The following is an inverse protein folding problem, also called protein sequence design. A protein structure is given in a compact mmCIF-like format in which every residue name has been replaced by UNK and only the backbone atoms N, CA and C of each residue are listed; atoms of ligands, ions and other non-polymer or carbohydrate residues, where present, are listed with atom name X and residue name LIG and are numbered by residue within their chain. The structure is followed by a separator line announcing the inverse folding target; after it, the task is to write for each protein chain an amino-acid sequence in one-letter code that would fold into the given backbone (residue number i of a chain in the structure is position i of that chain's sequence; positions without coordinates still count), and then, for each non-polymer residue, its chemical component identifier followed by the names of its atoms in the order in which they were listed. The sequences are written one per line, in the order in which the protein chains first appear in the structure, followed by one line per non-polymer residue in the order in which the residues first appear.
data_IF_206432701550
#
_entry.id   IF_206432701550
#
_cell.length_a   1.000
_cell.length_b   1.000
_cell.length_c   1.000
_cell.angle_alpha   90.00
_cell.angle_beta   90.00
_cell.angle_gamma   90.00
#
_symmetry.space_group_name_H-M   'P 1'
#
loop_
_entity.id
_entity.type
_entity.pdbx_description
1 polymer ?
#
# COMPACT_ATOMS: atom_id res chain seq x y z
N UNK A 1 -18.45 1.23 -28.92
CA UNK A 1 -17.97 -0.03 -29.49
C UNK A 1 -17.17 -0.33 -28.78
N UNK A 2 -16.98 -0.51 -27.50
CA UNK A 2 -15.43 -1.39 -26.61
C UNK A 2 -15.98 -2.22 -25.79
N UNK A 3 -16.96 -3.63 -25.95
CA UNK A 3 -17.87 -4.32 -25.29
C UNK A 3 -17.27 -5.73 -25.13
N UNK A 4 -16.19 -6.04 -25.86
CA UNK A 4 -15.73 -7.25 -26.25
C UNK A 4 -13.94 -7.27 -26.41
N UNK A 5 -13.28 -6.72 -25.60
CA UNK A 5 -11.91 -7.01 -25.85
C UNK A 5 -11.56 -8.03 -24.71
N UNK A 6 -10.93 -9.53 -24.84
CA UNK A 6 -10.72 -10.97 -24.41
C UNK A 6 -9.46 -10.30 -23.24
N UNK A 7 -8.76 -9.33 -23.53
CA UNK A 7 -7.81 -8.84 -22.51
C UNK A 7 -8.42 -8.17 -21.08
N UNK A 8 -9.97 -7.47 -21.66
CA UNK A 8 -10.15 -6.80 -20.17
C UNK A 8 -10.65 -7.78 -19.32
N UNK A 9 -11.03 -9.15 -19.89
CA UNK A 9 -11.52 -10.07 -18.76
C UNK A 9 -10.59 -10.56 -18.10
N UNK A 10 -9.53 -10.60 -18.21
CA UNK A 10 -8.04 -11.18 -18.05
C UNK A 10 -7.72 -9.70 -16.86
N UNK A 11 -7.70 -9.06 -17.01
CA UNK A 11 -7.60 -7.50 -15.82
C UNK A 11 -8.46 -7.55 -15.30
N UNK A 12 -9.96 -7.91 -15.60
CA UNK A 12 -11.28 -7.94 -14.55
C UNK A 12 -10.73 -9.15 -13.44
N UNK A 13 -10.18 -10.01 -13.64
CA UNK A 13 -9.96 -11.44 -12.64
C UNK A 13 -8.77 -10.79 -11.83
N UNK A 14 -7.59 -9.99 -12.17
CA UNK A 14 -6.64 -9.41 -11.22
C UNK A 14 -7.21 -8.51 -10.21
N UNK A 15 -8.85 -7.95 -10.43
CA UNK A 15 -9.36 -6.45 -9.70
C UNK A 15 -10.03 -7.36 -8.90
N UNK A 16 -10.89 -8.29 -8.86
CA UNK A 16 -11.51 -9.20 -8.12
C UNK A 16 -10.42 -9.51 -7.28
N UNK A 17 -9.86 -10.18 -7.54
CA UNK A 17 -8.92 -10.89 -6.72
C UNK A 17 -8.07 -10.56 -6.13
N UNK A 18 -7.70 -9.04 -6.59
CA UNK A 18 -6.54 -8.28 -5.54
C UNK A 18 -8.24 -7.73 -4.18
N UNK A 19 -9.38 -7.15 -4.40
CA UNK A 19 -9.73 -7.05 -3.45
C UNK A 19 -10.01 -8.58 -2.27
N UNK A 20 -10.18 -9.66 -3.44
CA UNK A 20 -10.45 -10.46 -1.91
C UNK A 20 -9.08 -10.82 -1.59
N UNK A 21 -8.06 -10.61 -1.88
CA UNK A 21 -6.75 -10.42 -0.90
C UNK A 21 -6.71 -10.04 0.03
N UNK A 22 -7.74 -8.44 0.01
CA UNK A 22 -7.59 -7.58 1.40
C UNK A 22 -8.65 -8.18 2.30
N UNK A 23 -10.04 -9.04 2.27
CA UNK A 23 -10.78 -9.84 2.76
C UNK A 23 -9.86 -10.98 3.64
N UNK A 24 -8.95 -11.67 2.66
CA UNK A 24 -8.41 -12.40 3.24
C UNK A 24 -6.95 -12.04 4.44
N UNK A 25 -6.34 -10.94 3.84
CA UNK A 25 -5.59 -10.49 4.95
C UNK A 25 -6.38 -10.34 6.17
N UNK A 26 -7.58 -9.37 5.93
CA UNK A 26 -8.38 -9.34 6.90
C UNK A 26 -8.57 -10.60 7.84
N UNK A 27 -9.71 -11.70 7.52
CA UNK A 27 -9.67 -12.91 7.72
C UNK A 27 -8.44 -13.47 8.86
N UNK A 28 -7.24 -13.34 7.75
CA UNK A 28 -6.12 -14.00 8.75
C UNK A 28 -5.65 -13.01 9.73
N UNK A 29 -5.43 -11.64 10.08
CA UNK A 29 -5.39 -10.48 11.17
C UNK A 29 -6.18 -11.22 12.03
N UNK A 30 -8.02 -11.30 11.93
CA UNK A 30 -8.43 -11.92 12.93
C UNK A 30 -8.39 -12.65 13.24
N UNK A 31 -7.85 -13.99 12.71
CA UNK A 31 -7.89 -15.21 13.09
C UNK A 31 -6.77 -14.99 14.15
N UNK A 32 -5.45 -14.65 13.90
CA UNK A 32 -4.10 -14.00 14.44
C UNK A 32 -4.45 -13.21 16.13
N UNK A 33 -5.41 -12.85 15.94
CA UNK A 33 -5.88 -11.72 17.13
C UNK A 33 -6.66 -12.98 17.98
N UNK A 34 -7.70 -13.75 17.59
CA UNK A 34 -8.77 -14.46 18.30
C UNK A 34 -6.88 -15.65 19.07
N UNK A 35 -6.77 -15.70 18.22
CA UNK A 35 -5.33 -16.64 18.42
C UNK A 35 -4.41 -16.05 19.77
N UNK A 36 -4.01 -15.15 19.85
CA UNK A 36 -3.58 -14.66 21.00
C UNK A 36 -4.02 -13.98 21.89
N UNK A 37 -5.40 -13.95 22.15
CA UNK A 37 -6.12 -13.34 22.99
C UNK A 37 -6.31 -15.05 23.69
N UNK A 38 -6.60 -15.73 23.16
CA UNK A 38 -7.04 -17.26 23.85
C UNK A 38 -5.67 -17.93 24.03
N UNK A 39 -4.50 -17.18 23.36
CA UNK A 39 -3.21 -18.41 24.31
C UNK A 39 -2.40 -17.49 25.35
N UNK A 40 -2.46 -16.20 25.15
CA UNK A 40 -2.28 -15.47 26.50
C UNK A 40 -3.15 -15.24 27.75
N UNK A 41 -2.62 -15.74 28.66
CA UNK A 41 -3.75 -15.50 30.02
C UNK A 41 -3.96 -13.98 29.98
N UNK A 42 -3.12 -12.95 30.36
CA UNK A 42 -3.72 -11.67 30.16
C UNK A 42 -3.19 -10.71 29.10
N UNK A 43 -4.14 -10.44 28.44
CA UNK A 43 -3.83 -9.60 27.17
C UNK A 43 -4.59 -8.30 27.75
N UNK A 44 -3.62 -7.66 28.12
CA UNK A 44 -4.24 -6.04 29.01
C UNK A 44 -4.87 -5.56 27.85
N UNK A 45 -4.94 -5.37 26.64
CA UNK A 45 -5.48 -4.89 25.48
C UNK A 45 -5.46 -5.56 24.48
N UNK A 46 -6.84 -5.34 23.57
CA UNK A 46 -6.56 -5.97 22.09
C UNK A 46 -6.37 -4.61 21.17
N UNK A 47 -5.93 -5.28 20.16
CA UNK A 47 -5.70 -4.21 18.65
C UNK A 47 -6.44 -4.68 17.53
N UNK A 48 -6.99 -3.62 16.82
CA UNK A 48 -7.49 -4.02 15.55
C UNK A 48 -5.92 -4.33 14.32
N UNK A 49 -5.82 -5.98 14.45
CA UNK A 49 -5.15 -6.68 13.73
C UNK A 49 -5.72 -6.82 12.41
N UNK A 50 -6.67 -7.53 12.31
CA UNK A 50 -7.90 -8.08 10.71
C UNK A 50 -7.20 -6.35 10.01
N UNK A 51 -8.03 -5.66 10.33
CA UNK A 51 -7.76 -4.19 9.21
C UNK A 51 -6.42 -3.05 9.26
N UNK A 52 -5.47 -3.58 10.01
CA UNK A 52 -4.23 -3.32 9.86
C UNK A 52 -3.78 -4.06 8.91
N UNK A 53 -3.74 -5.26 8.95
CA UNK A 53 -3.22 -6.39 7.73
C UNK A 53 -4.00 -6.20 6.61
N UNK A 54 -5.34 -5.53 6.60
CA UNK A 54 -6.19 -5.50 5.73
C UNK A 54 -5.64 -3.74 5.03
N UNK A 55 -5.03 -3.12 5.55
CA UNK A 55 -4.25 -1.96 5.10
C UNK A 55 -3.02 -2.07 4.12
N UNK A 56 -2.04 -3.20 4.97
CA UNK A 56 -1.06 -3.55 4.34
C UNK A 56 -0.99 -4.07 2.95
N UNK A 57 -2.60 -5.64 2.81
CA UNK A 57 -2.66 -5.23 1.41
C UNK A 57 -3.48 -4.82 0.28
N UNK A 58 -4.27 -3.66 0.95
CA UNK A 58 -4.55 -2.39 0.29
C UNK A 58 -2.89 -2.06 -0.60
N UNK A 59 -2.07 -1.71 0.49
CA UNK A 59 -1.03 -1.18 0.12
C UNK A 59 0.21 -1.64 -1.11
N UNK A 60 0.15 -3.26 -0.52
CA UNK A 60 0.63 -4.45 -1.36
C UNK A 60 0.19 -4.17 -2.65
N UNK A 61 -1.35 -5.14 -2.95
CA UNK A 61 -2.16 -5.06 -4.33
C UNK A 61 -2.08 -3.71 -5.06
N UNK A 62 -2.19 -2.07 -4.68
CA UNK A 62 -1.74 -1.31 -5.11
C UNK A 62 -0.52 -0.74 -5.35
N UNK A 63 0.22 -0.86 -4.78
CA UNK A 63 1.57 -0.43 -5.06
C UNK A 63 2.48 -1.46 -5.72
N UNK A 64 2.49 -2.94 -5.11
CA UNK A 64 3.39 -3.97 -5.81
C UNK A 64 2.36 -4.59 -7.21
N UNK A 65 0.95 -4.93 -6.95
CA UNK A 65 0.61 -5.46 -8.33
C UNK A 65 0.03 -5.15 -9.37
N UNK A 66 -0.22 -3.44 -9.07
CA UNK A 66 -0.71 -2.79 -10.38
C UNK A 66 0.93 -2.33 -10.91
N UNK A 67 1.70 -1.88 -9.69
CA UNK A 67 2.85 -1.35 -10.05
C UNK A 67 3.88 -2.18 -10.94
N UNK A 68 3.80 -3.54 -10.56
CA UNK A 68 4.54 -4.74 -11.61
C UNK A 68 3.52 -5.03 -12.98
N UNK A 69 2.05 -5.01 -12.58
CA UNK A 69 1.26 -5.18 -14.18
C UNK A 69 0.87 -4.58 -14.84
N UNK A 70 1.41 -2.72 -14.76
CA UNK A 70 1.41 -2.02 -15.42
C UNK A 70 2.12 -1.86 -17.02
N UNK A 71 3.64 -2.70 -17.07
CA UNK A 71 4.42 -3.26 -17.96
C UNK A 71 3.54 -3.91 -18.90
N UNK A 72 2.91 -4.81 -18.48
CA UNK A 72 2.09 -5.91 -19.11
C UNK A 72 1.03 -5.23 -19.49
N UNK A 73 -0.04 -4.59 -18.98
CA UNK A 73 -1.24 -3.63 -19.54
C UNK A 73 -0.74 -2.52 -20.52
N UNK A 74 0.71 -2.15 -20.19
CA UNK A 74 1.19 -1.13 -21.34
C UNK A 74 1.43 -1.58 -22.97
N UNK A 75 2.01 -2.79 -22.56
CA UNK A 75 2.65 -3.48 -24.25
C UNK A 75 1.60 -4.46 -25.07
N UNK A 76 0.07 -4.75 -23.70
CA UNK A 76 -1.02 -5.12 -24.74
C UNK A 76 -1.73 -3.63 -24.97
N UNK A 77 -1.59 -2.63 -23.79
CA UNK A 77 -2.31 -1.53 -25.04
C UNK A 77 -1.83 -0.82 -26.16
N UNK A 78 -0.49 -1.21 -26.37
CA UNK A 78 0.26 -1.12 -27.42
C UNK A 78 -0.19 -1.65 -28.85
N UNK A 79 -0.10 -3.17 -28.58
CA UNK A 79 -0.56 -3.74 -29.65
C UNK A 79 -1.95 -3.65 -30.55
N UNK A 80 -2.59 -3.15 -29.35
CA UNK A 80 -4.31 -2.98 -29.31
C UNK A 80 -4.13 -1.02 -30.03
N UNK A 81 -3.34 -0.51 -30.36
CA UNK A 81 -2.86 0.67 -31.27
C UNK A 81 -3.85 1.80 -30.02
N UNK A 82 -3.47 1.86 -28.70
CA UNK A 82 -3.77 2.89 -28.43
C UNK A 82 -3.28 3.89 -27.88
N UNK A 83 -3.68 4.95 -27.67
CA UNK A 83 -2.22 6.22 -27.78
C UNK A 83 -1.92 6.33 -26.57
N UNK A 84 -0.83 6.67 -26.28
CA UNK A 84 -0.15 6.26 -24.70
C UNK A 84 -0.65 7.13 -23.24
N UNK A 85 -1.58 8.08 -23.83
CA UNK A 85 -1.89 9.54 -23.10
C UNK A 85 -2.86 8.59 -22.46
N UNK A 86 -3.67 8.09 -23.85
CA UNK A 86 -5.11 7.09 -23.17
C UNK A 86 -4.85 6.29 -22.19
N UNK A 87 -4.09 5.42 -22.84
CA UNK A 87 -3.74 4.09 -21.41
C UNK A 87 -3.20 4.43 -19.73
N UNK A 88 -2.37 5.94 -19.65
CA UNK A 88 -2.17 6.51 -18.53
C UNK A 88 -3.89 6.84 -17.63
N UNK A 89 -4.62 7.73 -18.59
CA UNK A 89 -5.19 7.98 -17.87
C UNK A 89 -6.12 6.81 -18.05
N UNK A 90 -6.42 5.72 -18.27
CA UNK A 90 -7.43 4.17 -18.42
C UNK A 90 -6.94 3.75 -17.34
N UNK A 91 -5.49 3.53 -17.54
CA UNK A 91 -4.63 3.05 -16.28
C UNK A 91 -5.13 3.54 -14.28
N UNK A 92 -4.69 4.72 -14.54
CA UNK A 92 -5.10 5.93 -13.51
C UNK A 92 -6.17 5.60 -12.73
N UNK A 93 -7.35 5.63 -13.75
CA UNK A 93 -8.98 5.53 -13.28
C UNK A 93 -9.01 4.05 -12.85
N UNK A 94 -8.32 3.35 -13.24
CA UNK A 94 -8.45 1.56 -12.69
C UNK A 94 -7.90 1.54 -11.37
N UNK A 95 -6.73 2.10 -11.33
CA UNK A 95 -5.81 2.08 -9.98
C UNK A 95 -6.88 2.56 -9.10
N UNK A 96 -7.48 4.63 -9.25
CA UNK A 96 -8.23 5.12 -8.42
C UNK A 96 -9.54 4.02 -7.75
N UNK A 97 -10.10 3.76 -9.22
CA UNK A 97 -11.19 2.74 -8.79
C UNK A 97 -11.25 1.78 -7.21
N UNK A 98 -10.11 1.25 -7.77
CA UNK A 98 -9.57 0.44 -7.30
C UNK A 98 -8.95 0.83 -5.73
N UNK A 99 -8.52 1.75 -5.25
CA UNK A 99 -8.21 2.41 -3.85
C UNK A 99 -9.55 3.04 -3.51
N UNK A 100 -10.29 3.46 -4.28
CA UNK A 100 -11.47 4.04 -3.62
C UNK A 100 -12.37 2.64 -2.94
N UNK A 101 -12.82 1.48 -3.46
CA UNK A 101 -13.14 0.44 -3.11
C UNK A 101 -12.77 -0.93 -2.12
N UNK A 102 -11.57 -0.91 -1.89
CA UNK A 102 -10.68 -1.21 -1.35
C UNK A 102 -10.33 -0.38 0.05
N UNK A 103 -10.12 1.02 -0.38
CA UNK A 103 -10.91 1.66 0.96
C UNK A 103 -11.83 1.87 1.47
N UNK A 104 -13.28 1.59 1.02
CA UNK A 104 -14.58 1.45 1.67
C UNK A 104 -14.33 0.02 1.78
N UNK A 105 -13.90 -1.11 1.49
CA UNK A 105 -13.90 -2.08 2.32
C UNK A 105 -13.04 -2.16 3.15
N UNK A 106 -12.41 -1.84 3.60
CA UNK A 106 -11.61 -1.58 4.53
C UNK A 106 -11.74 -0.66 5.46
N UNK A 107 -12.92 0.39 5.33
CA UNK A 107 -13.47 0.58 6.15
C UNK A 107 -14.97 0.58 7.08
N UNK A 108 -15.74 -0.75 5.91
CA UNK A 108 -16.57 -1.58 6.19
C UNK A 108 -16.07 -2.38 7.31
N UNK A 109 -14.90 -2.96 6.81
CA UNK A 109 -14.32 -4.49 7.85
C UNK A 109 -13.75 -3.66 9.32
N UNK A 110 -13.59 -2.48 9.23
CA UNK A 110 -12.91 -1.85 10.40
C UNK A 110 -14.49 -1.26 11.23
N UNK A 111 -15.42 -1.16 10.82
CA UNK A 111 -16.99 -1.00 11.71
C UNK A 111 -17.21 -2.70 12.07
N UNK A 112 -17.12 -2.98 11.26
CA UNK A 112 -16.98 -4.72 11.88
C UNK A 112 -16.23 -5.30 12.43
N UNK A 113 -14.98 -5.06 12.65
CA UNK A 113 -13.58 -5.51 13.67
C UNK A 113 -14.17 -4.97 15.20
N UNK A 114 -14.37 -3.59 15.11
CA UNK A 114 -15.04 -3.02 16.20
C UNK A 114 -15.82 -3.54 16.96
N UNK A 115 -17.28 -3.99 15.69
CA UNK A 115 -18.34 -4.53 16.63
C UNK A 115 -17.67 -5.98 17.25
N UNK A 116 -17.26 -6.81 16.35
CA UNK A 116 -16.49 -8.12 16.91
C UNK A 116 -15.80 -8.26 17.90
N UNK A 117 -15.24 -7.15 17.84
CA UNK A 117 -13.85 -6.57 19.29
C UNK A 117 -14.52 -6.54 20.22
N UNK A 118 -15.52 -5.39 20.75
CA UNK A 118 -16.34 -5.15 21.47
C UNK A 118 -17.86 -6.08 21.84
N UNK A 119 -17.87 -7.10 20.89
CA UNK A 119 -18.69 -8.40 21.59
C UNK A 119 -18.40 -9.42 22.00
N UNK A 120 -16.60 -9.61 21.49
CA UNK A 120 -15.82 -11.16 21.98
C UNK A 120 -15.01 -10.18 23.00
N UNK A 121 -14.63 -9.07 23.37
CA UNK A 121 -14.11 -8.62 24.66
C UNK A 121 -14.06 -7.97 25.02
N UNK A 122 -15.38 -7.92 25.83
CA UNK A 122 -16.28 -6.56 26.09
C UNK A 122 -15.33 -6.08 27.05
N UNK A 123 -14.38 -7.06 28.43
CA UNK A 123 -13.57 -6.97 29.76
C UNK A 123 -12.08 -6.12 29.45
N UNK A 124 -11.87 -6.17 27.78
CA UNK A 124 -10.57 -5.27 27.86
C UNK A 124 -10.65 -4.24 26.39
N UNK A 125 -9.77 -3.18 27.29
CA UNK A 125 -10.09 -2.04 26.64
C UNK A 125 -9.17 -2.14 24.72
N UNK A 126 -9.22 -1.37 23.96
CA UNK A 126 -8.93 -1.03 22.77
C UNK A 126 -7.62 0.04 23.04
N UNK A 127 -6.54 -0.85 22.36
CA UNK A 127 -5.59 -0.18 22.44
C UNK A 127 -5.08 0.98 21.62
N UNK A 128 -5.64 0.77 20.52
CA UNK A 128 -5.30 2.49 19.46
C UNK A 128 -6.56 2.57 18.38
N UNK A 129 -6.96 3.46 18.50
CA UNK A 129 -8.47 3.88 17.28
C UNK A 129 -7.69 4.15 16.37
N UNK A 130 -8.22 3.74 15.00
CA UNK A 130 -7.17 3.68 13.93
C UNK A 130 -8.35 4.85 13.44
N UNK A 131 -8.08 6.37 13.94
CA UNK A 131 -8.50 7.80 14.22
C UNK A 131 -8.49 8.27 12.35
N UNK A 132 -7.09 7.92 11.88
CA UNK A 132 -6.32 8.73 10.72
C UNK A 132 -7.24 8.16 9.63
N UNK A 133 -8.24 6.98 9.79
CA UNK A 133 -9.19 6.46 8.86
C UNK A 133 -10.47 7.11 8.39
N UNK A 134 -10.79 8.18 9.20
CA UNK A 134 -11.69 8.77 8.78
C UNK A 134 -11.64 10.08 9.15
N UNK A 135 -10.38 10.73 8.89
CA UNK A 135 -10.14 11.89 8.28
C UNK A 135 -9.91 11.93 6.84
N UNK A 136 -10.39 12.79 6.17
CA UNK A 136 -10.56 13.25 4.86
C UNK A 136 -9.28 13.82 4.18
N UNK A 137 -8.66 14.03 4.85
CA UNK A 137 -7.51 14.89 4.33
C UNK A 137 -6.17 13.82 4.34
N UNK A 138 -6.52 13.08 5.53
CA UNK A 138 -5.42 11.62 5.17
C UNK A 138 -5.71 11.05 4.66
N UNK A 139 -6.90 10.77 4.13
CA UNK A 139 -7.70 9.67 3.10
C UNK A 139 -6.88 10.43 2.09
N UNK A 140 -7.26 11.07 1.32
CA UNK A 140 -7.58 11.92 0.39
C UNK A 140 -5.40 12.01 -0.25
N UNK A 141 -4.66 12.41 0.90
CA UNK A 141 -3.29 12.26 1.19
C UNK A 141 -2.72 10.98 0.69
N UNK A 142 -3.53 9.90 1.03
CA UNK A 142 -3.14 8.33 1.19
C UNK A 142 -3.50 7.81 -0.12
N UNK A 143 -4.62 7.97 -0.72
CA UNK A 143 -4.57 7.92 -1.71
C UNK A 143 -3.95 8.31 -3.11
N UNK A 144 -3.93 9.85 -3.23
CA UNK A 144 -3.02 10.16 -4.16
C UNK A 144 -1.35 9.67 -4.15
N UNK A 145 -1.15 9.32 -2.75
CA UNK A 145 0.33 8.70 -2.66
C UNK A 145 0.42 7.70 -2.74
N UNK A 146 -0.56 6.69 -2.65
CA UNK A 146 -0.59 5.34 -3.41
C UNK A 146 -0.91 5.01 -4.77
N UNK A 147 -1.60 6.06 -5.49
CA UNK A 147 -1.99 6.09 -6.58
C UNK A 147 -0.31 6.83 -7.62
N UNK A 148 0.28 7.33 -7.21
CA UNK A 148 1.14 7.92 -7.55
C UNK A 148 2.66 7.08 -6.94
N UNK A 149 2.69 6.58 -6.30
CA UNK A 149 3.87 5.63 -6.49
C UNK A 149 3.47 4.21 -7.01
N UNK A 150 2.39 3.91 -6.87
CA UNK A 150 1.84 2.57 -7.97
C UNK A 150 2.05 2.78 -9.54
N UNK A 151 1.98 3.61 -9.84
CA UNK A 151 2.50 4.86 -11.08
C UNK A 151 3.74 4.89 -11.63
N UNK A 152 4.62 5.22 -10.37
CA UNK A 152 5.73 5.32 -10.00
C UNK A 152 6.53 4.11 -10.39
N UNK A 153 6.28 3.42 -9.45
CA UNK A 153 6.94 1.64 -9.81
C UNK A 153 6.36 1.14 -11.07
N UNK A 154 5.43 1.46 -11.39
CA UNK A 154 4.52 0.49 -12.85
C UNK A 154 5.65 1.45 -14.00
N UNK A 155 6.10 2.77 -13.85
CA UNK A 155 7.06 3.46 -15.07
C UNK A 155 8.60 3.12 -14.85
N UNK A 156 9.06 2.74 -13.55
CA UNK A 156 10.25 2.45 -13.12
C UNK A 156 10.72 0.77 -13.40
N UNK A 157 9.61 -0.29 -13.86
CA UNK A 157 9.43 -1.47 -14.13
C UNK A 157 9.47 -1.32 -15.31
N UNK A 158 8.59 -0.70 -16.33
CA UNK A 158 8.92 -0.72 -17.57
C UNK A 158 10.46 0.05 -18.16
N UNK A 159 11.00 0.63 -17.44
CA UNK A 159 12.58 1.17 -18.07
C UNK A 159 13.26 0.39 -18.11
N UNK A 160 13.64 -0.13 -16.59
CA UNK A 160 14.57 -0.72 -15.92
C UNK A 160 14.54 -2.39 -15.43
N UNK A 161 13.27 -3.02 -15.93
CA UNK A 161 12.79 -4.31 -15.99
C UNK A 161 13.26 -4.48 -14.41
N UNK A 162 14.27 -5.70 -14.69
CA UNK A 162 14.41 -6.65 -13.88
C UNK A 162 15.36 -5.79 -12.63
N UNK A 163 15.92 -5.19 -13.36
CA UNK A 163 17.11 -4.36 -12.01
C UNK A 163 16.02 -3.61 -11.34
N UNK A 164 15.50 -2.40 -11.84
CA UNK A 164 13.88 -1.98 -10.44
C UNK A 164 13.41 -2.60 -9.82
N UNK A 165 13.22 -4.01 -10.33
CA UNK A 165 12.54 -4.70 -8.98
C UNK A 165 13.02 -5.30 -8.15
N UNK A 166 14.54 -5.05 -8.21
CA UNK A 166 15.35 -5.63 -7.48
C UNK A 166 15.92 -4.35 -6.29
N UNK A 167 15.64 -3.24 -7.03
CA UNK A 167 15.89 -2.31 -6.12
C UNK A 167 14.38 -1.77 -5.07
N UNK A 168 13.54 -2.22 -5.59
CA UNK A 168 12.01 -1.91 -5.03
C UNK A 168 11.78 -2.87 -3.79
N UNK A 169 12.40 -3.95 -3.90
CA UNK A 169 12.75 -5.29 -3.44
C UNK A 169 13.58 -4.85 -2.00
N UNK A 170 14.49 -4.45 -2.18
CA UNK A 170 15.17 -4.17 -1.27
C UNK A 170 15.01 -2.73 -0.43
N UNK A 171 13.92 -1.93 -1.09
CA UNK A 171 13.96 -1.02 -0.08
C UNK A 171 12.44 -1.60 0.78
N UNK A 172 11.69 -2.27 -0.27
CA UNK A 172 10.43 -2.72 0.40
C UNK A 172 10.93 -4.05 1.75
N UNK A 173 12.27 -4.71 1.82
CA UNK A 173 12.91 -5.48 2.57
C UNK A 173 13.06 -4.33 3.95
N UNK A 174 14.19 -3.38 3.71
CA UNK A 174 14.63 -2.50 4.28
C UNK A 174 13.31 -1.90 5.44
N UNK A 175 12.60 -1.67 4.67
CA UNK A 175 11.26 -0.93 5.49
C UNK A 175 10.34 -2.17 6.02
N UNK A 176 10.05 -3.33 5.79
CA UNK A 176 9.74 -4.64 6.43
C UNK A 176 10.57 -4.80 7.73
N UNK A 177 11.69 -4.76 7.73
CA UNK A 177 12.52 -5.18 8.55
C UNK A 177 13.01 -4.01 9.69
N UNK A 178 13.20 -2.63 9.30
CA UNK A 178 13.50 -1.23 9.79
C UNK A 178 12.54 -0.61 10.64
N UNK A 179 11.08 -0.55 9.89
CA UNK A 179 9.96 0.24 10.33
C UNK A 179 9.91 -0.61 12.12
N UNK A 180 9.35 -1.67 11.94
CA UNK A 180 8.83 -2.59 13.35
C UNK A 180 10.31 -2.19 14.41
N UNK A 181 11.26 -2.22 14.02
CA UNK A 181 12.11 -2.06 14.85
C UNK A 181 12.19 -0.68 15.68
N UNK A 182 11.81 0.51 14.45
CA UNK A 182 11.86 2.02 14.94
C UNK A 182 11.20 2.17 16.24
N UNK A 183 9.93 1.03 16.56
CA UNK A 183 8.94 1.37 17.56
C UNK A 183 9.29 0.05 18.92
N UNK A 184 10.11 -1.15 18.31
CA UNK A 184 10.68 -1.81 20.09
C UNK A 184 11.90 -1.57 19.84
N UNK A 185 12.99 -0.21 19.58
CA UNK A 185 14.19 -0.70 20.01
C UNK A 185 14.78 -0.27 20.87
N UNK A 186 14.86 -0.67 21.88
CA UNK A 186 15.96 -0.77 23.08
C UNK A 186 17.18 0.19 23.03
N UNK A 187 17.85 1.03 23.52
CA UNK A 187 18.96 1.58 23.41
C UNK A 187 19.71 0.72 23.52
N UNK A 188 20.63 -0.76 22.86
CA UNK A 188 21.40 -1.01 23.26
C UNK A 188 21.85 -2.02 22.00
N UNK A 189 20.72 -2.47 21.39
CA UNK A 189 20.86 -3.27 19.89
C UNK A 189 22.23 -3.38 19.06
N UNK A 190 23.51 -4.32 18.92
CA UNK A 190 24.91 -4.41 18.29
C UNK A 190 24.14 -4.37 16.87
N UNK A 191 23.33 -4.82 16.39
CA UNK A 191 22.94 -4.63 15.04
C UNK A 191 22.70 -4.55 14.20
N UNK A 192 23.28 -4.63 13.05
CA UNK A 192 23.28 -3.18 11.37
C UNK A 192 22.00 -2.68 11.26
N UNK A 193 21.20 -3.88 11.39
CA UNK A 193 19.61 -3.34 11.63
C UNK A 193 19.08 -2.35 13.12
N UNK A 194 19.69 -2.75 14.04
CA UNK A 194 19.09 -1.67 14.73
C UNK A 194 19.63 -0.54 15.46
N UNK A 195 20.81 -0.51 14.48
CA UNK A 195 21.58 0.55 14.19
C UNK A 195 21.26 1.45 13.27
N UNK A 196 20.33 0.82 11.82
CA UNK A 196 19.73 1.67 10.83
C UNK A 196 18.58 1.95 11.66
N UNK A 197 17.91 1.49 12.61
CA UNK A 197 16.25 2.05 13.56
C UNK A 197 16.99 2.80 13.92
N UNK A 198 17.98 3.12 14.71
CA UNK A 198 18.11 4.30 15.65
C UNK A 198 18.52 5.48 15.14
N UNK A 199 19.02 5.64 13.84
CA UNK A 199 19.35 6.52 12.94
C UNK A 199 18.08 7.18 12.29
N UNK A 200 17.60 6.12 11.83
CA UNK A 200 16.25 6.67 11.48
C UNK A 200 15.20 7.36 12.41
N UNK A 201 14.88 6.76 13.29
CA UNK A 201 13.93 6.60 14.67
C UNK A 201 14.69 8.28 14.88
N UNK A 202 15.74 8.76 15.21
CA UNK A 202 16.35 10.13 15.72
C UNK A 202 16.08 11.18 14.66
N UNK A 203 16.10 10.53 12.97
CA UNK A 203 16.07 11.29 12.10
C UNK A 203 14.51 11.84 12.12
N UNK A 204 13.26 10.82 12.39
CA UNK A 204 12.17 10.80 12.28
C UNK A 204 11.53 11.87 13.09
N UNK A 205 12.04 11.45 14.32
CA UNK A 205 11.57 12.52 15.71
C UNK A 205 12.01 13.62 15.95
N UNK A 206 13.07 13.99 15.08
CA UNK A 206 13.98 15.53 15.17
C UNK A 206 13.32 15.93 14.09
N UNK A 207 12.19 15.51 13.11
CA UNK A 207 11.82 16.24 12.07
C UNK A 207 10.83 16.84 12.41
N UNK A 208 10.56 18.80 11.78
CA UNK A 208 9.28 19.46 12.04
C UNK A 208 8.32 18.98 10.76
N UNK A 209 6.66 19.24 11.29
CA UNK A 209 5.69 18.58 10.58
C UNK A 209 6.30 19.40 9.33
N UNK A 210 6.62 20.29 9.06
CA UNK A 210 6.64 21.38 7.70
C UNK A 210 7.99 20.29 7.38
N UNK A 211 8.90 20.08 7.81
CA UNK A 211 10.01 19.07 7.04
C UNK A 211 9.30 18.15 6.20
N UNK A 212 8.14 17.02 6.92
CA UNK A 212 7.10 16.53 6.31
C UNK A 212 6.73 16.25 5.33
N UNK A 213 6.16 17.65 5.53
CA UNK A 213 5.08 18.21 4.37
C UNK A 213 6.17 18.36 2.95
N UNK A 214 7.17 19.42 3.18
CA UNK A 214 8.23 19.71 2.00
C UNK A 214 9.06 18.09 1.71
N UNK A 215 9.26 17.24 2.21
CA UNK A 215 9.76 15.95 1.89
C UNK A 215 8.55 15.51 0.47
N UNK A 216 7.38 15.38 1.59
CA UNK A 216 6.22 14.53 0.63
C UNK A 216 6.04 15.62 -0.63
N UNK A 217 5.95 16.72 -0.70
CA UNK A 217 5.93 17.63 -2.04
C UNK A 217 7.21 17.34 -2.70
N UNK A 218 8.26 17.27 -2.21
CA UNK A 218 9.04 17.06 -3.34
C UNK A 218 9.39 15.42 -3.97
N UNK A 219 9.08 14.69 -3.18
CA UNK A 219 8.72 13.32 -3.69
C UNK A 219 7.65 13.14 -4.51
N UNK A 220 6.18 13.83 -4.26
CA UNK A 220 5.50 13.47 -5.19
C UNK A 220 5.64 14.42 -6.71
N UNK A 221 6.30 15.85 -6.82
CA UNK A 221 6.93 16.60 -7.22
C UNK A 221 7.71 15.74 -8.62
N UNK A 222 9.09 14.74 -7.77
CA UNK A 222 9.34 13.75 -8.45
C UNK A 222 9.12 12.64 -9.03
N UNK A 223 8.34 12.08 -8.58
CA UNK A 223 7.34 10.79 -8.92
C UNK A 223 6.63 11.02 -9.92
N UNK A 224 5.96 12.57 -9.87
CA UNK A 224 4.89 12.96 -11.13
C UNK A 224 5.98 13.43 -12.28
N UNK A 225 6.89 13.80 -12.10
CA UNK A 225 7.94 14.07 -13.40
C UNK A 225 8.52 12.85 -13.68
N UNK A 226 8.98 11.87 -12.75
CA UNK A 226 9.49 11.25 -13.43
C UNK A 226 8.28 9.99 -14.36
N UNK A 227 7.42 10.09 -13.97
CA UNK A 227 6.16 9.34 -14.58
C UNK A 227 5.68 10.24 -16.14
N UNK A 228 5.70 11.18 -16.18
CA UNK A 228 5.38 12.34 -17.67
C UNK A 228 6.59 12.19 -18.57
N UNK A 229 8.11 12.11 -17.71
CA UNK A 229 9.32 12.06 -18.74
C UNK A 229 9.00 10.55 -18.87
N UNK A 230 8.41 9.69 -18.50
CA UNK A 230 8.95 7.95 -18.93
C UNK A 230 7.87 8.01 -20.02
N UNK A 231 6.38 8.44 -19.71
CA UNK A 231 5.14 8.70 -20.35
C UNK A 231 5.71 9.27 -21.86
N UNK A 232 6.36 10.40 -21.98
CA UNK A 232 7.20 10.60 -23.23
C UNK A 232 8.27 9.73 -23.58
N UNK A 233 9.28 9.55 -23.38
CA UNK A 233 10.37 8.85 -23.79
C UNK A 233 10.50 7.25 -23.79
N UNK A 234 9.48 6.91 -23.16
CA UNK A 234 9.16 4.90 -23.02
C UNK A 234 8.38 4.12 -24.41
N UNK A 235 9.25 3.52 -25.00
CA UNK A 235 8.75 2.94 -26.19
C UNK A 235 8.83 2.67 -27.55
N UNK A 236 10.63 2.72 -27.71
CA UNK A 236 10.97 2.02 -29.02
C UNK A 236 11.87 1.07 -28.41
N UNK A 237 11.61 0.13 -28.24
CA UNK A 237 12.84 -1.13 -28.47
C UNK A 237 12.25 -2.07 -29.44
#
# INVERSE_FOLDING_TARGET
MLRNCPGARRLSGSFFGNLLLIVLGFLFGEILLFLIMFLDDNPGSWFCMGTTIALVMLLVTTVLFYGVGYTGAFSLALSMNCTRRRFILDYSGKILAHLVLGYLLVLGLYRLELLVGNAAFPDYPLEAELGFLTDWRVVLAGIAGMLLSALFVGAMFGRFGRKAGLIVYLVWMFCCFVVPKIFTAEPGGEGVFDQAALLTQSALLRMPMAGWLTLGAIAAVSMGATVVVMARKQMVR
#
